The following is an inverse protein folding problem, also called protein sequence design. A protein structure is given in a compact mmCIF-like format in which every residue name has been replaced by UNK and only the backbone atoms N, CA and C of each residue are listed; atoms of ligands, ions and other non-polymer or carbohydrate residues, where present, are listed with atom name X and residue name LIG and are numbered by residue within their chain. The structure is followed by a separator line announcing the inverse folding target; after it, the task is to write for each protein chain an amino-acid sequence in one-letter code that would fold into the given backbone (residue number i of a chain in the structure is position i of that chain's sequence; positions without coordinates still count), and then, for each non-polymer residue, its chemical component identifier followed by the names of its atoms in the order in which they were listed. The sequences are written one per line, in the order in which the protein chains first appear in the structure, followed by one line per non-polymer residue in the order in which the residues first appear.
data_IF_856229840155
#
_entry.id   IF_856229840155
#
_cell.length_a   1.000
_cell.length_b   1.000
_cell.length_c   1.000
_cell.angle_alpha   90.00
_cell.angle_beta   90.00
_cell.angle_gamma   90.00
#
_symmetry.space_group_name_H-M   'P 1'
#
loop_
_entity.id
_entity.type
_entity.pdbx_description
1 polymer ?
#
# COMPACT_ATOMS: atom_id res chain seq x y z
N UNK A 1 11.64 -13.84 -2.18
CA UNK A 1 11.52 -13.13 -1.19
C UNK A 1 12.18 -11.88 -0.97
N UNK A 2 12.12 -10.61 -1.00
CA UNK A 2 12.98 -9.42 -0.46
C UNK A 2 13.35 -9.86 1.04
N UNK A 3 14.24 -10.07 1.53
CA UNK A 3 15.36 -10.14 2.73
C UNK A 3 15.19 -8.86 3.44
N UNK A 4 13.88 -8.73 3.93
CA UNK A 4 13.58 -7.58 4.71
C UNK A 4 13.97 -7.73 6.01
N UNK A 5 15.36 -6.73 6.38
CA UNK A 5 15.60 -6.67 7.68
C UNK A 5 15.48 -5.29 8.81
N UNK A 6 14.83 -5.48 9.84
CA UNK A 6 14.96 -6.55 10.82
C UNK A 6 13.33 -7.31 10.48
N UNK A 7 13.57 -8.51 10.86
CA UNK A 7 12.40 -9.50 10.46
C UNK A 7 11.96 -10.62 12.19
N UNK A 8 11.41 -10.06 13.12
CA UNK A 8 9.96 -9.38 12.69
C UNK A 8 10.27 -8.16 12.55
N UNK A 9 9.04 -7.45 12.59
CA UNK A 9 9.23 -5.79 12.09
C UNK A 9 9.24 -4.76 13.65
N UNK A 10 9.05 -5.64 14.94
CA UNK A 10 8.96 -5.09 16.21
C UNK A 10 9.25 -6.23 16.91
N UNK A 11 10.02 -5.69 18.33
CA UNK A 11 9.89 -7.05 19.31
C UNK A 11 8.89 -6.57 20.14
N UNK A 12 9.01 -7.22 21.24
CA UNK A 12 7.39 -8.07 22.13
C UNK A 12 7.78 -6.35 22.99
N UNK A 13 9.25 -6.33 23.73
CA UNK A 13 9.06 -5.08 24.32
C UNK A 13 8.61 -3.71 24.04
N UNK A 14 8.58 -3.35 22.08
CA UNK A 14 8.32 -2.71 21.53
C UNK A 14 6.31 -1.52 21.56
N UNK A 15 6.46 -3.45 21.76
CA UNK A 15 4.70 -3.44 21.46
C UNK A 15 4.17 -2.86 22.81
N UNK A 16 4.45 -3.65 23.91
CA UNK A 16 4.11 -3.19 25.14
C UNK A 16 4.30 -1.66 25.98
N UNK A 17 5.66 -0.96 25.13
CA UNK A 17 5.40 0.34 25.26
C UNK A 17 4.51 1.05 24.79
N UNK A 18 3.75 0.46 23.54
CA UNK A 18 3.08 1.31 22.65
C UNK A 18 1.68 0.74 23.57
N UNK A 19 1.14 -0.57 23.81
CA UNK A 19 0.12 -0.94 24.73
C UNK A 19 0.06 -1.38 26.12
N UNK A 20 -0.43 -0.12 26.83
CA UNK A 20 0.15 -0.06 28.39
C UNK A 20 -1.17 -1.28 28.80
N UNK A 21 -2.37 -1.40 28.25
CA UNK A 21 -3.40 -2.39 28.63
C UNK A 21 -2.82 -3.60 28.01
N UNK A 22 -1.41 -4.49 27.78
CA UNK A 22 -1.26 -5.64 27.67
C UNK A 22 -1.83 -6.40 28.70
N UNK A 23 -2.20 -8.07 28.04
CA UNK A 23 -2.69 -8.82 28.87
C UNK A 23 -1.23 -9.58 29.58
N UNK A 24 -1.66 -10.03 30.62
CA UNK A 24 -0.75 -10.62 31.44
C UNK A 24 -0.42 -11.91 31.20
N UNK A 25 0.95 -12.81 31.06
CA UNK A 25 1.25 -14.11 30.38
C UNK A 25 0.92 -13.56 28.59
N UNK A 26 0.80 -12.48 28.06
CA UNK A 26 0.71 -13.06 26.91
C UNK A 26 1.69 -12.66 25.88
N UNK A 27 3.01 -13.10 26.40
CA UNK A 27 3.94 -12.92 25.60
C UNK A 27 3.95 -13.51 24.28
N UNK A 28 4.13 -14.95 24.99
CA UNK A 28 4.33 -16.03 24.06
C UNK A 28 3.52 -16.50 22.66
N UNK A 29 2.56 -15.70 22.67
CA UNK A 29 1.28 -15.17 22.03
C UNK A 29 1.34 -13.92 21.39
N UNK A 30 2.31 -12.69 21.55
CA UNK A 30 2.54 -11.99 21.48
C UNK A 30 3.78 -11.91 20.59
N UNK A 31 5.00 -13.11 20.70
CA UNK A 31 6.02 -13.37 19.79
C UNK A 31 5.73 -13.82 18.82
N UNK A 32 4.38 -15.15 18.33
CA UNK A 32 4.01 -15.25 17.20
C UNK A 32 3.27 -14.36 16.53
N UNK A 33 2.19 -13.95 17.38
CA UNK A 33 1.40 -12.83 16.14
C UNK A 33 2.63 -11.37 16.12
N UNK A 34 3.87 -11.25 16.38
CA UNK A 34 4.62 -10.43 15.68
C UNK A 34 4.82 -10.93 14.23
N UNK A 35 5.66 -12.10 14.31
CA UNK A 35 5.83 -13.02 13.23
C UNK A 35 4.86 -13.50 12.05
N UNK A 36 3.49 -13.61 12.71
CA UNK A 36 2.78 -14.14 11.31
C UNK A 36 1.94 -12.37 10.50
N UNK A 37 2.21 -11.70 11.74
CA UNK A 37 1.47 -10.14 11.44
C UNK A 37 2.60 -9.44 10.41
N UNK A 38 4.02 -9.89 10.67
CA UNK A 38 5.34 -9.28 9.95
C UNK A 38 4.49 -10.16 8.00
N UNK A 39 4.28 -11.06 8.45
CA UNK A 39 4.68 -12.14 7.30
C UNK A 39 3.41 -11.56 6.42
N UNK A 40 2.34 -11.29 7.35
CA UNK A 40 0.78 -10.82 6.57
C UNK A 40 0.71 -9.51 6.06
N UNK A 41 1.54 -8.83 6.34
CA UNK A 41 1.77 -7.73 5.93
C UNK A 41 2.22 -7.12 4.80
N UNK A 42 3.66 -8.48 4.53
CA UNK A 42 4.57 -8.65 3.18
C UNK A 42 3.34 -9.20 2.21
N UNK A 43 2.66 -10.11 2.66
CA UNK A 43 1.79 -10.76 1.72
C UNK A 43 0.77 -9.90 0.89
N UNK A 44 0.09 -8.93 1.97
CA UNK A 44 -0.70 -8.05 1.14
C UNK A 44 -0.25 -6.80 0.80
N UNK A 45 1.40 -6.61 1.57
CA UNK A 45 1.56 -5.37 0.94
C UNK A 45 2.93 -5.25 0.36
N UNK A 46 3.38 -5.65 -0.70
CA UNK A 46 4.53 -6.08 -1.32
C UNK A 46 5.60 -4.77 -0.91
N UNK A 47 5.06 -3.36 -1.09
CA UNK A 47 5.53 -2.50 -1.09
C UNK A 47 6.03 -1.89 0.52
N UNK A 48 5.70 -2.69 1.58
CA UNK A 48 5.97 -2.71 2.95
C UNK A 48 7.58 -3.28 2.99
N UNK A 49 8.02 -3.85 2.20
CA UNK A 49 9.56 -3.87 1.98
C UNK A 49 10.73 -2.62 1.83
N UNK A 50 9.66 -1.87 1.28
CA UNK A 50 10.62 -0.26 0.83
C UNK A 50 10.53 0.39 1.99
N UNK A 51 8.90 0.56 2.80
CA UNK A 51 8.86 1.37 4.13
C UNK A 51 9.56 1.74 4.76
N UNK A 52 9.96 2.95 5.82
CA UNK A 52 10.58 2.45 6.22
C UNK A 52 10.37 2.06 7.97
N UNK A 53 12.01 1.22 8.77
CA UNK A 53 11.45 0.79 9.90
C UNK A 53 10.73 1.60 10.74
N UNK A 54 10.25 2.27 10.81
CA UNK A 54 9.70 3.14 12.04
C UNK A 54 8.16 2.68 11.19
N UNK A 55 7.75 3.42 10.19
CA UNK A 55 6.67 2.66 9.64
C UNK A 55 6.07 1.57 9.76
N UNK A 56 7.05 0.38 9.79
CA UNK A 56 6.56 -1.04 9.44
C UNK A 56 6.40 -1.62 10.68
N UNK A 57 7.62 -0.91 12.05
CA UNK A 57 7.12 -1.18 13.64
C UNK A 57 5.74 -0.95 14.07
N UNK A 58 5.35 0.67 13.47
CA UNK A 58 4.05 1.61 13.82
C UNK A 58 2.99 0.57 13.43
N UNK A 59 2.93 0.28 12.68
CA UNK A 59 1.84 -1.00 11.72
C UNK A 59 1.50 -2.11 11.94
N UNK A 60 2.55 -2.81 12.44
CA UNK A 60 3.03 -4.45 12.79
C UNK A 60 2.19 -4.06 14.45
N UNK A 61 2.53 -3.07 15.10
CA UNK A 61 2.27 -3.54 16.73
C UNK A 61 0.77 -2.98 16.51
N UNK A 62 0.12 -2.21 15.83
CA UNK A 62 -1.14 -1.47 15.77
C UNK A 62 -1.98 -2.75 15.23
N UNK A 63 -1.63 -4.01 14.54
CA UNK A 63 -2.37 -5.28 13.57
C UNK A 63 -2.54 -5.73 14.91
N UNK A 64 -1.45 -6.29 15.80
CA UNK A 64 -1.02 -7.45 16.37
C UNK A 64 -2.11 -6.28 18.23
N UNK A 65 -2.17 -5.59 17.95
CA UNK A 65 -2.72 -4.85 19.25
C UNK A 65 -5.00 -4.80 18.95
N UNK A 66 -4.91 -5.09 17.82
CA UNK A 66 -6.11 -5.34 17.12
C UNK A 66 -6.90 -6.64 16.97
N UNK A 67 -5.48 -7.48 17.10
CA UNK A 67 -5.87 -8.96 16.72
C UNK A 67 -6.06 -9.96 18.13
N UNK A 68 -5.06 -9.11 19.15
CA UNK A 68 -4.97 -9.62 20.12
C UNK A 68 -5.97 -8.77 21.41
N UNK A 69 -6.29 -7.84 20.81
CA UNK A 69 -7.55 -7.13 21.63
C UNK A 69 -9.31 -7.56 21.69
N UNK A 70 -8.87 -8.86 21.01
CA UNK A 70 -10.62 -9.31 20.80
C UNK A 70 -10.48 -9.65 22.06
N UNK A 71 -12.08 -9.93 23.52
CA UNK A 71 -11.86 -10.28 24.55
C UNK A 71 -11.95 -11.52 24.58
N UNK A 72 -12.17 -12.26 25.41
CA UNK A 72 -11.98 -14.24 25.45
C UNK A 72 -13.75 -14.56 25.43
N UNK A 73 -14.02 -14.97 24.21
CA UNK A 73 -15.55 -15.44 24.28
C UNK A 73 -15.96 -14.22 23.36
N UNK A 74 -15.83 -13.32 22.56
CA UNK A 74 -16.23 -12.80 22.14
C UNK A 74 -16.09 -13.04 20.56
N UNK A 75 -15.80 -13.99 20.10
CA UNK A 75 -15.54 -14.57 18.94
C UNK A 75 -16.97 -14.75 18.44
N UNK A 76 -16.96 -13.99 16.69
CA UNK A 76 -18.24 -14.20 16.48
C UNK A 76 -19.37 -13.29 17.17
N UNK A 77 -19.07 -12.75 17.81
CA UNK A 77 -20.04 -11.44 18.68
C UNK A 77 -19.96 -10.30 17.75
N UNK A 78 -21.18 -9.71 16.76
CA UNK A 78 -21.00 -8.64 16.36
C UNK A 78 -21.37 -7.26 17.59
N UNK A 79 -22.28 -7.61 18.43
CA UNK A 79 -22.56 -6.96 19.71
C UNK A 79 -22.99 -6.96 20.74
N UNK A 80 -22.87 -6.28 21.69
CA UNK A 80 -23.05 -6.62 23.06
C UNK A 80 -23.64 -6.05 23.54
N UNK A 81 -25.06 -6.35 24.14
CA UNK A 81 -26.07 -5.35 24.77
C UNK A 81 -26.35 -5.87 26.16
N UNK A 82 -26.49 -5.03 27.15
CA UNK A 82 -26.43 -5.03 28.59
C UNK A 82 -27.50 -4.10 28.82
N UNK A 83 -28.67 -4.51 29.28
CA UNK A 83 -29.14 -3.57 30.27
C UNK A 83 -29.45 -4.10 31.73
N UNK A 84 -29.39 -2.49 32.40
CA UNK A 84 -29.79 -2.46 33.58
C UNK A 84 -30.60 -1.58 34.44
N UNK A 85 -31.90 -2.13 34.61
CA UNK A 85 -33.09 -1.27 35.07
C UNK A 85 -33.35 0.03 33.50
N UNK A 86 -33.10 0.86 33.49
CA UNK A 86 -33.62 2.16 32.72
C UNK A 86 -32.09 2.43 31.74
N UNK A 87 -31.36 1.53 32.07
CA UNK A 87 -29.77 2.02 31.70
C UNK A 87 -29.76 0.70 30.93
N UNK A 88 -29.13 1.45 29.63
CA UNK A 88 -28.92 0.20 28.68
C UNK A 88 -27.60 0.53 27.73
N UNK A 89 -26.52 -0.20 27.53
CA UNK A 89 -25.51 0.11 27.29
C UNK A 89 -25.31 -1.39 25.65
N UNK A 90 -24.65 -0.40 24.50
CA UNK A 90 -24.75 -1.54 23.62
C UNK A 90 -23.34 -1.36 23.33
N UNK A 91 -22.52 -2.40 23.15
CA UNK A 91 -21.06 -2.66 23.27
C UNK A 91 -21.04 -3.02 21.53
N UNK A 92 -20.16 -2.47 20.37
CA UNK A 92 -20.09 -3.58 19.30
C UNK A 92 -18.84 -3.34 19.22
N UNK A 93 -18.18 -4.75 18.79
CA UNK A 93 -17.20 -5.05 18.44
C UNK A 93 -16.84 -5.09 17.31
N UNK A 94 -15.69 -4.44 17.36
CA UNK A 94 -14.92 -3.64 15.62
C UNK A 94 -14.14 -5.30 15.17
N UNK A 95 -13.82 -6.34 16.11
CA UNK A 95 -12.57 -7.19 15.29
C UNK A 95 -13.28 -8.60 16.28
N UNK A 96 -14.57 -8.85 16.00
CA UNK A 96 -14.90 -10.20 17.14
C UNK A 96 -13.91 -11.48 16.46
N UNK A 97 -13.63 -11.33 15.70
CA UNK A 97 -13.10 -13.00 14.89
C UNK A 97 -11.21 -12.90 15.45
N UNK A 98 -10.81 -11.75 15.58
CA UNK A 98 -9.33 -11.73 15.87
C UNK A 98 -8.30 -11.61 14.66
N UNK A 99 -8.59 -11.34 13.66
CA UNK A 99 -7.81 -11.40 12.38
C UNK A 99 -7.06 -10.18 12.37
N UNK A 100 -6.49 -10.33 11.51
CA UNK A 100 -5.66 -9.19 10.64
C UNK A 100 -5.96 -8.66 9.83
N UNK A 101 -5.99 -7.15 9.84
CA UNK A 101 -6.53 -6.14 8.90
C UNK A 101 -5.13 -5.33 8.63
N UNK A 102 -5.41 -4.47 7.72
CA UNK A 102 -4.95 -3.38 7.25
C UNK A 102 -5.81 -1.73 7.37
N UNK A 103 -5.81 -1.07 7.57
CA UNK A 103 -6.52 0.34 7.27
C UNK A 103 -5.89 0.73 5.90
N UNK A 104 -6.93 1.69 5.77
CA UNK A 104 -6.63 2.63 4.29
C UNK A 104 -4.87 2.93 4.75
N UNK A 105 -5.26 3.81 5.98
CA UNK A 105 -4.48 5.19 5.96
C UNK A 105 -2.98 3.93 6.37
N UNK A 106 -3.05 2.70 6.40
CA UNK A 106 -1.84 1.81 7.10
C UNK A 106 -1.12 1.25 5.71
N UNK A 107 -2.08 1.09 4.99
CA UNK A 107 -1.58 0.37 3.38
C UNK A 107 -1.36 1.71 2.61
N UNK A 108 -1.19 2.63 2.57
CA UNK A 108 -0.67 4.11 2.01
C UNK A 108 0.53 4.38 2.69
N UNK A 109 0.71 4.14 4.18
CA UNK A 109 1.74 4.48 4.75
C UNK A 109 3.24 3.52 4.52
N UNK A 110 2.45 1.92 3.67
CA UNK A 110 3.62 1.13 3.52
C UNK A 110 3.84 1.26 2.07
N UNK A 111 3.28 2.17 1.27
CA UNK A 111 3.30 2.18 0.33
C UNK A 111 1.98 1.10 -0.74
N UNK A 112 1.15 0.60 -0.43
CA UNK A 112 0.17 -0.09 -1.00
C UNK A 112 -1.01 0.57 -1.17
N UNK A 113 -2.18 0.75 -2.49
CA UNK A 113 -3.07 1.06 -2.08
C UNK A 113 -3.34 2.71 -2.65
N UNK A 114 -1.83 3.06 -3.16
CA UNK A 114 -1.81 4.45 -4.26
C UNK A 114 -2.67 4.10 -5.66
N UNK A 115 -3.69 4.18 -5.83
CA UNK A 115 -3.57 3.93 -7.53
C UNK A 115 -2.67 5.24 -8.30
N UNK A 116 -1.82 4.73 -9.25
CA UNK A 116 -0.98 5.47 -10.37
C UNK A 116 -1.43 5.25 -11.45
N UNK A 117 -1.73 6.51 -11.96
CA UNK A 117 -2.24 6.76 -13.69
C UNK A 117 -0.96 6.30 -14.44
N UNK A 118 -1.34 5.19 -15.21
CA UNK A 118 0.17 4.96 -15.86
C UNK A 118 -0.99 5.02 -17.29
N UNK A 119 0.00 5.63 -18.13
CA UNK A 119 -0.44 5.50 -19.87
C UNK A 119 0.63 4.29 -20.56
N UNK A 120 -0.21 3.26 -21.28
CA UNK A 120 -0.26 2.49 -22.06
C UNK A 120 0.12 3.03 -23.27
N UNK A 121 1.09 3.05 -23.58
CA UNK A 121 1.61 3.60 -25.52
C UNK A 121 0.86 2.33 -26.25
N UNK A 122 -0.40 2.22 -26.76
CA UNK A 122 -1.01 1.41 -27.45
C UNK A 122 -0.87 1.46 -28.85
N UNK A 123 0.08 2.10 -29.65
CA UNK A 123 0.90 1.88 -30.87
C UNK A 123 2.08 2.49 -30.65
N UNK A 124 2.85 2.24 -31.42
CA UNK A 124 4.32 3.01 -31.59
C UNK A 124 4.23 3.82 -32.70
N UNK A 125 4.23 5.04 -32.33
CA UNK A 125 4.66 6.22 -32.74
C UNK A 125 6.38 6.67 -32.75
N UNK A 126 6.81 6.06 -33.75
CA UNK A 126 7.77 6.69 -34.21
C UNK A 126 8.55 8.40 -34.64
N UNK A 127 7.81 8.91 -33.41
CA UNK A 127 8.29 10.41 -32.53
C UNK A 127 10.16 9.78 -33.13
N UNK A 128 10.26 10.82 -34.43
CA UNK A 128 11.29 11.43 -34.74
C UNK A 128 12.14 10.39 -35.89
N UNK A 129 11.60 9.57 -36.52
CA UNK A 129 12.00 8.88 -37.66
C UNK A 129 11.76 9.47 -38.81
N UNK A 130 12.62 10.28 -39.63
CA UNK A 130 12.35 9.98 -41.28
C UNK A 130 11.50 8.86 -42.16
N UNK A 131 10.66 9.11 -42.69
CA UNK A 131 10.07 8.06 -43.51
C UNK A 131 11.73 7.96 -44.40
N UNK A 132 12.06 6.70 -44.79
CA UNK A 132 13.19 6.60 -45.80
C UNK A 132 13.11 6.42 -46.82
N UNK A 133 12.21 6.98 -47.48
CA UNK A 133 11.43 7.79 -48.44
C UNK A 133 12.38 9.88 -48.75
N UNK A 134 11.72 9.87 -47.51
CA UNK A 134 12.33 11.44 -47.30
C UNK A 134 13.79 11.56 -47.08
N UNK A 135 14.13 10.50 -46.34
CA UNK A 135 15.64 10.07 -45.87
C UNK A 135 16.65 10.10 -47.72
N UNK A 136 16.01 9.18 -48.39
CA UNK A 136 16.69 9.03 -49.55
C UNK A 136 16.21 10.02 -50.34
N UNK A 137 15.39 11.21 -50.53
CA UNK A 137 15.36 12.50 -51.70
C UNK A 137 15.33 13.34 -51.30
N UNK A 138 15.36 13.76 -49.86
CA UNK A 138 15.92 15.23 -49.01
C UNK A 138 17.04 15.28 -48.28
N UNK A 139 18.08 14.34 -48.20
CA UNK A 139 19.18 14.12 -47.38
C UNK A 139 19.00 13.84 -45.87
N UNK A 140 17.75 13.55 -45.11
CA UNK A 140 17.48 13.56 -44.08
C UNK A 140 18.23 14.73 -43.11
N UNK A 141 18.93 15.77 -43.54
CA UNK A 141 19.26 17.21 -42.93
C UNK A 141 17.89 18.25 -43.08
N UNK A 142 16.85 18.06 -43.25
CA UNK A 142 15.96 19.23 -43.35
C UNK A 142 14.12 18.39 -43.33
N UNK A 143 13.70 18.46 -42.16
CA UNK A 143 11.91 18.11 -41.80
C UNK A 143 11.12 19.45 -42.73
N UNK A 144 11.70 20.09 -43.86
CA UNK A 144 10.72 20.39 -44.51
C UNK A 144 9.77 20.34 -45.19
N UNK A 145 9.16 19.35 -45.34
CA UNK A 145 8.00 18.24 -45.88
C UNK A 145 6.55 19.38 -46.03
N UNK A 146 6.71 20.99 -45.48
CA UNK A 146 5.58 21.34 -45.77
C UNK A 146 6.05 22.77 -45.99
N UNK A 147 7.01 23.19 -44.67
CA UNK A 147 7.73 24.33 -44.56
C UNK A 147 7.73 25.23 -45.77
N UNK A 148 8.74 24.87 -46.94
CA UNK A 148 8.66 25.61 -48.24
C UNK A 148 7.08 25.83 -49.05
N UNK A 149 6.02 25.40 -48.61
CA UNK A 149 4.78 25.67 -49.02
C UNK A 149 3.90 26.43 -48.10
N UNK A 150 3.52 26.31 -46.77
CA UNK A 150 2.74 26.50 -46.32
C UNK A 150 3.79 27.48 -45.01
N UNK A 151 4.78 27.57 -44.51
CA UNK A 151 5.40 28.74 -43.90
C UNK A 151 5.57 27.91 -42.44
N UNK A 152 5.36 26.29 -42.25
CA UNK A 152 5.24 26.18 -40.75
C UNK A 152 5.10 24.54 -41.23
N UNK A 153 5.61 23.98 -40.62
CA UNK A 153 5.98 21.85 -40.49
C UNK A 153 4.33 21.71 -40.37
N UNK A 154 3.84 21.60 -41.63
CA UNK A 154 2.33 20.88 -41.57
C UNK A 154 2.19 19.57 -41.26
N UNK A 155 3.54 18.56 -41.42
CA UNK A 155 3.18 16.85 -40.38
C UNK A 155 3.98 16.21 -39.27
N UNK A 156 4.61 17.49 -38.46
CA UNK A 156 4.48 17.68 -37.03
C UNK A 156 3.62 18.47 -36.21
N UNK A 157 3.48 17.87 -35.67
CA UNK A 157 2.24 18.76 -34.27
C UNK A 157 3.02 20.10 -33.84
N UNK A 158 3.15 21.00 -34.83
CA UNK A 158 3.69 22.80 -34.65
C UNK A 158 2.48 23.12 -33.73
N UNK A 159 2.84 22.93 -32.26
CA UNK A 159 2.05 24.40 -31.64
C UNK A 159 3.25 25.81 -31.62
N UNK A 160 3.48 27.14 -31.81
CA UNK A 160 4.06 28.18 -32.10
C UNK A 160 5.35 27.79 -30.85
#
# INVERSE_FOLDING_TARGET
MADVTPFPFATVEELKQRWPDFPTGGEAAATVALEDASQFILDVCSGAANASASTRRRVVCSVVRRAMGTPDGGEGMESMTQGAGPFQQTWKISNPDGNYYLNKQEKIALGCGKSKAFGVQIAFRPEGRHLPWCSLNFGAMYCSCGTDIAGEPIYEGGTP
#
